data_IF_020910637532
#
_entry.id   IF_020910637532
#
_cell.length_a   1.000
_cell.length_b   1.000
_cell.length_c   1.000
_cell.angle_alpha   90.00
_cell.angle_beta   90.00
_cell.angle_gamma   90.00
#
_symmetry.space_group_name_H-M   'P 1'
#
loop_
_entity.id
_entity.type
_entity.pdbx_description
1 polymer ?
#
# COMPACT_ATOMS: atom_id res chain seq x y z
N UNK A 1 -0.25 1.61 -10.67
CA UNK A 1 -0.46 0.12 -11.07
C UNK A 1 -1.24 0.72 -11.65
N UNK A 2 -2.04 -0.78 -12.59
CA UNK A 2 -3.02 -1.13 -13.04
C UNK A 2 -3.57 -2.19 -12.69
N UNK A 3 -4.58 -2.74 -12.05
CA UNK A 3 -5.17 -3.58 -11.57
C UNK A 3 -6.87 -3.85 -12.30
N UNK A 4 -6.52 -5.26 -13.04
CA UNK A 4 -7.67 -5.79 -14.07
C UNK A 4 -8.68 -6.23 -13.02
N UNK A 5 -9.98 -6.24 -12.47
CA UNK A 5 -10.92 -6.36 -11.86
C UNK A 5 -11.97 -6.97 -12.35
N UNK A 6 -12.46 -7.99 -12.82
CA UNK A 6 -13.09 -8.52 -13.82
C UNK A 6 -13.63 -7.71 -15.39
N UNK A 7 -14.14 -6.86 -15.88
CA UNK A 7 -14.34 -6.30 -16.95
C UNK A 7 -13.77 -4.79 -16.93
N UNK A 8 -13.49 -4.33 -15.93
CA UNK A 8 -12.76 -3.02 -15.88
C UNK A 8 -11.45 -2.88 -14.92
N UNK A 9 -10.79 -1.88 -15.85
CA UNK A 9 -9.13 -1.48 -15.40
C UNK A 9 -8.76 -0.98 -14.48
N UNK A 10 -8.90 -0.60 -13.00
CA UNK A 10 -8.39 0.11 -12.43
C UNK A 10 -7.19 0.49 -12.20
N UNK A 11 -6.97 1.96 -12.27
CA UNK A 11 -5.32 2.59 -11.89
C UNK A 11 -5.22 2.47 -10.70
N UNK A 12 -4.26 2.27 -9.81
CA UNK A 12 -4.11 2.05 -8.27
C UNK A 12 -3.28 3.30 -7.92
N UNK A 13 -3.25 3.81 -7.10
CA UNK A 13 -2.00 4.97 -6.47
C UNK A 13 -2.03 5.41 -5.37
N UNK A 14 -1.61 5.16 -4.34
CA UNK A 14 -1.16 5.22 -2.91
C UNK A 14 -0.68 6.78 -2.76
N UNK A 15 -1.34 7.38 -2.61
CA UNK A 15 -1.11 8.87 -2.28
C UNK A 15 -0.99 9.51 -0.40
N UNK A 16 -0.30 10.38 -0.70
CA UNK A 16 -0.14 10.92 1.11
C UNK A 16 -0.79 10.85 2.04
N UNK A 17 -2.13 11.74 1.62
CA UNK A 17 -3.53 11.77 2.37
C UNK A 17 -3.77 10.91 3.25
N UNK A 18 -4.67 9.53 1.71
CA UNK A 18 -5.14 8.43 2.79
C UNK A 18 -4.41 7.28 3.13
N UNK A 19 -3.19 7.14 2.74
CA UNK A 19 -2.09 6.06 3.17
C UNK A 19 -2.05 6.55 4.36
N UNK A 20 -1.59 7.75 4.82
CA UNK A 20 -1.64 7.91 6.72
C UNK A 20 -2.80 7.95 7.11
N UNK A 21 -4.33 9.01 6.53
CA UNK A 21 -5.15 8.71 7.46
C UNK A 21 -5.69 7.71 7.66
N UNK A 22 -5.34 6.69 6.96
CA UNK A 22 -6.19 5.34 7.02
C UNK A 22 -5.37 4.12 7.56
N UNK A 23 -4.16 4.60 8.43
CA UNK A 23 -3.31 4.37 9.17
C UNK A 23 -1.99 2.79 8.02
N UNK A 24 -2.98 2.59 6.82
CA UNK A 24 -2.17 1.54 5.80
C UNK A 24 -0.56 0.81 6.31
N UNK A 25 0.45 1.50 6.31
CA UNK A 25 1.75 1.56 6.49
C UNK A 25 1.53 0.73 7.44
N UNK A 26 1.06 0.82 8.46
CA UNK A 26 0.73 0.06 9.65
C UNK A 26 0.68 -0.86 9.75
N UNK A 27 -0.69 -1.30 9.02
CA UNK A 27 -1.80 -2.55 8.91
C UNK A 27 -1.05 -3.19 7.80
N UNK A 28 -0.44 -2.73 6.93
CA UNK A 28 0.36 -3.71 5.98
C UNK A 28 2.30 -4.25 6.86
N UNK A 29 2.70 -3.18 7.27
CA UNK A 29 4.17 -3.72 8.18
C UNK A 29 3.81 -5.04 9.31
N UNK A 30 2.22 -4.95 10.01
CA UNK A 30 2.32 -5.47 10.69
C UNK A 30 1.91 -6.92 9.84
N UNK A 31 0.71 -7.18 9.00
CA UNK A 31 0.82 -7.87 7.68
C UNK A 31 1.77 -8.79 7.78
N UNK A 32 2.96 -8.17 6.90
CA UNK A 32 4.25 -8.50 6.72
C UNK A 32 5.13 -9.19 7.50
N UNK A 33 4.72 -8.78 8.99
CA UNK A 33 5.61 -8.94 9.83
C UNK A 33 5.08 -10.48 10.88
N UNK A 34 3.62 -10.91 10.61
CA UNK A 34 2.50 -11.50 11.04
C UNK A 34 2.66 -12.85 10.19
N UNK A 35 2.81 -12.28 9.09
CA UNK A 35 3.11 -13.69 7.75
C UNK A 35 3.80 -14.97 8.66
N UNK A 36 3.64 -15.77 9.43
CA UNK A 36 4.01 -16.98 9.94
C UNK A 36 3.46 -18.36 9.14
N UNK A 37 2.82 -17.61 7.74
CA UNK A 37 2.27 -18.81 6.91
C UNK A 37 0.89 -19.57 7.58
N UNK A 38 0.50 -19.19 8.76
CA UNK A 38 -0.85 -20.07 9.48
C UNK A 38 -2.01 -19.29 8.64
N UNK A 39 -2.87 -20.19 8.37
CA UNK A 39 -4.00 -19.98 7.55
C UNK A 39 -4.55 -19.02 8.86
N UNK A 40 -4.63 -18.64 9.94
CA UNK A 40 -5.04 -17.31 10.47
C UNK A 40 -4.44 -15.47 9.96
N UNK A 41 -3.21 -15.88 9.70
CA UNK A 41 -2.16 -14.77 8.81
C UNK A 41 -3.03 -14.64 7.75
N UNK A 42 -2.97 -15.78 7.21
CA UNK A 42 -3.52 -15.93 6.00
C UNK A 42 -4.81 -14.71 5.31
N UNK A 43 -6.02 -15.30 6.47
CA UNK A 43 -7.12 -15.04 6.47
C UNK A 43 -7.55 -13.06 6.97
N UNK A 44 -6.62 -13.51 7.90
CA UNK A 44 -6.15 -11.59 8.30
C UNK A 44 -5.59 -10.94 6.90
N UNK A 45 -4.85 -11.29 6.64
CA UNK A 45 -4.35 -11.05 5.09
C UNK A 45 -4.98 -10.53 3.90
N UNK A 46 -6.24 -11.36 3.57
CA UNK A 46 -7.04 -11.62 2.43
C UNK A 46 -8.13 -10.94 3.19
N UNK A 47 -8.85 -10.50 3.96
CA UNK A 47 -10.22 -10.20 4.77
C UNK A 47 -10.05 -8.82 5.19
N UNK A 48 -9.06 -8.51 5.58
CA UNK A 48 -8.95 -6.89 5.90
C UNK A 48 -7.62 -6.24 5.32
N UNK A 49 -6.23 -6.72 5.19
CA UNK A 49 -5.19 -5.97 4.41
C UNK A 49 -5.09 -6.03 3.00
N UNK A 50 -5.47 -6.72 2.22
CA UNK A 50 -5.77 -6.77 1.07
C UNK A 50 -6.82 -5.84 0.21
N UNK A 51 -8.03 -6.11 1.19
CA UNK A 51 -9.35 -5.06 0.20
C UNK A 51 -9.21 -3.70 1.14
N UNK A 52 -8.17 -3.24 1.88
CA UNK A 52 -8.00 -1.91 2.69
C UNK A 52 -7.10 -1.67 1.57
N UNK A 53 -5.56 -2.26 1.21
CA UNK A 53 -4.87 -1.77 0.90
C UNK A 53 -5.99 -1.63 -0.63
N UNK A 54 -6.16 -1.92 -1.63
CA UNK A 54 -6.99 -1.85 -3.05
C UNK A 54 -8.34 -0.50 -2.56
N UNK A 55 -8.75 -0.23 -1.72
CA UNK A 55 -9.43 0.81 -1.04
C UNK A 55 -8.66 2.13 -0.77
N UNK A 56 -7.96 2.46 -0.46
CA UNK A 56 -6.70 3.22 -0.21
C UNK A 56 -6.28 3.81 -1.51
N UNK A 57 -5.58 2.75 -2.32
CA UNK A 57 -4.99 3.05 -3.80
C UNK A 57 -5.98 3.20 -4.59
N UNK A 58 -7.63 3.46 -4.70
CA UNK A 58 -8.71 3.68 -5.27
C UNK A 58 -8.82 5.01 -5.00
N UNK A 59 -8.83 5.38 -4.12
CA UNK A 59 -9.23 6.70 -3.59
C UNK A 59 -8.43 7.92 -4.31
N UNK A 60 -7.39 7.64 -4.98
CA UNK A 60 -7.07 8.45 -5.97
C UNK A 60 -7.24 8.79 -7.16
N UNK A 61 -7.47 8.15 -7.43
CA UNK A 61 -8.46 7.69 -9.04
C UNK A 61 -9.47 7.72 -9.58
N UNK A 62 -10.12 6.95 -8.24
CA UNK A 62 -11.83 6.57 -8.40
C UNK A 62 -12.38 6.67 -7.01
N UNK A 63 -12.25 7.84 -6.53
CA UNK A 63 -13.15 8.46 -5.20
C UNK A 63 -14.66 9.10 -5.54
N UNK A 64 -14.77 9.02 -6.80
CA UNK A 64 -16.53 9.07 -7.81
C UNK A 64 -17.02 7.53 -6.68
N UNK A 65 -16.15 6.84 -6.96
CA UNK A 65 -16.82 5.71 -6.98
C UNK A 65 -16.63 4.59 -5.86
N UNK A 66 -15.27 4.82 -5.26
CA UNK A 66 -14.85 4.12 -3.93
C UNK A 66 -14.59 5.40 -2.81
N UNK A 67 -14.35 6.34 -3.45
CA UNK A 67 -14.25 7.12 -2.14
C UNK A 67 -15.37 7.21 -0.48
N UNK A 68 -13.93 7.65 0.51
CA UNK A 68 -14.84 7.53 1.52
C UNK A 68 -14.23 9.01 2.38
N UNK A 69 -14.62 8.83 3.40
CA UNK A 69 -14.67 10.66 4.28
C UNK A 69 -12.92 9.79 5.26
N UNK A 70 -12.13 10.40 4.84
CA UNK A 70 -10.77 10.07 6.02
C UNK A 70 -10.93 10.40 7.35
N UNK A 71 -11.52 11.49 7.49
CA UNK A 71 -11.46 11.99 8.93
C UNK A 71 -12.79 11.65 9.12
N UNK A 72 -13.72 11.28 8.91
CA UNK A 72 -15.02 10.66 9.69
C UNK A 72 -15.41 9.05 9.98
N UNK A 73 -14.82 8.37 8.96
CA UNK A 73 -14.75 7.42 8.20
C UNK A 73 -16.15 6.91 7.64
N UNK A 74 -17.19 7.90 7.26
CA UNK A 74 -18.71 7.97 6.42
C UNK A 74 -18.12 7.49 5.31
N UNK A 75 -18.74 6.38 4.84
CA UNK A 75 -18.79 5.17 3.47
C UNK A 75 -18.07 4.55 3.81
N UNK A 76 -16.92 4.21 4.85
CA UNK A 76 -15.73 3.49 4.51
C UNK A 76 -16.12 2.23 5.01
N UNK A 77 -17.04 1.53 5.46
CA UNK A 77 -17.74 0.27 5.68
C UNK A 77 -18.34 0.02 4.42
N UNK A 78 -19.19 0.88 4.00
CA UNK A 78 -19.64 0.68 2.16
C UNK A 78 -18.74 0.49 1.05
N UNK A 79 -17.79 1.39 1.21
CA UNK A 79 -16.93 1.25 0.18
C UNK A 79 -15.94 -0.35 0.27
N UNK A 80 -15.26 -0.37 1.94
CA UNK A 80 -14.59 -1.76 2.04
C UNK A 80 -15.47 -3.08 1.33
N UNK A 81 -16.53 -3.13 2.00
CA UNK A 81 -17.65 -4.74 1.74
C UNK A 81 -17.37 -4.16 0.00
N UNK A 82 -17.61 -3.52 -0.63
CA UNK A 82 -17.86 -3.27 -1.83
C UNK A 82 -16.32 -3.65 -3.13
N UNK A 83 -15.31 -3.37 -2.24
CA UNK A 83 -14.29 -3.97 -2.73
C UNK A 83 -14.14 -5.30 -2.49
N UNK A 84 -14.07 -5.59 -1.37
CA UNK A 84 -14.14 -7.04 -0.57
C UNK A 84 -14.55 -8.43 -1.57
N UNK A 85 -16.50 -7.63 -1.41
CA UNK A 85 -17.37 -8.39 -2.02
C UNK A 85 -16.54 -8.73 -3.94
N UNK A 86 -16.26 -7.65 -4.59
CA UNK A 86 -15.56 -7.41 -5.94
C UNK A 86 -14.26 -8.63 -5.91
N UNK A 87 -13.62 -8.46 -5.05
CA UNK A 87 -12.45 -9.43 -4.49
C UNK A 87 -12.91 -10.42 -4.60
N UNK A 88 -13.68 -10.81 -3.68
CA UNK A 88 -13.68 -12.65 -3.33
C UNK A 88 -14.78 -12.87 -4.66
N UNK A 89 -15.51 -12.29 -5.39
CA UNK A 89 -16.80 -12.75 -6.98
C UNK A 89 -15.19 -13.19 -7.41
N UNK A 90 -13.85 -12.14 -7.64
CA UNK A 90 -12.92 -12.54 -8.66
C UNK A 90 -11.96 -13.39 -7.91
N UNK A 91 -12.11 -13.87 -7.10
CA UNK A 91 -10.92 -14.63 -6.17
C UNK A 91 -11.81 -16.41 -7.02
N UNK A 92 -12.66 -16.18 -6.32
CA UNK A 92 -13.83 -17.32 -6.68
C UNK A 92 -13.92 -17.75 -8.14
N UNK A 93 -14.33 -16.87 -8.96
CA UNK A 93 -13.60 -16.86 -10.18
C UNK A 93 -12.62 -17.56 -10.92
N UNK A 94 -11.72 -17.50 -9.62
CA UNK A 94 -10.26 -17.68 -10.64
C UNK A 94 -8.98 -17.02 -11.42
N UNK A 95 -9.85 -15.73 -11.49
CA UNK A 95 -9.30 -14.80 -12.01
C UNK A 95 -8.66 -13.61 -11.42
N UNK A 96 -7.84 -13.85 -10.29
CA UNK A 96 -7.64 -12.96 -9.92
C UNK A 96 -6.71 -13.87 -8.75
N UNK A 97 -5.53 -14.14 -8.51
CA UNK A 97 -4.29 -14.79 -7.72
C UNK A 97 -4.29 -13.55 -6.59
N UNK A 98 -4.51 -13.75 -5.41
CA UNK A 98 -5.05 -12.68 -3.70
C UNK A 98 -3.29 -12.22 -3.46
N UNK A 99 -2.27 -13.56 -3.85
CA UNK A 99 -0.91 -13.33 -2.89
C UNK A 99 -0.40 -12.31 -3.94
N UNK A 100 -0.44 -12.70 -5.43
CA UNK A 100 0.11 -12.17 -6.37
C UNK A 100 -0.42 -10.62 -6.60
N UNK A 101 -1.90 -10.29 -6.39
CA UNK A 101 -2.37 -9.00 -6.00
C UNK A 101 -1.62 -8.43 -5.14
N UNK A 102 -1.92 -8.94 -3.76
CA UNK A 102 -1.20 -8.35 -2.98
C UNK A 102 0.40 -7.86 -2.57
N UNK A 103 1.08 -8.77 -3.30
CA UNK A 103 2.84 -8.45 -3.76
C UNK A 103 2.80 -7.49 -4.57
N UNK A 104 2.23 -7.18 -5.15
CA UNK A 104 1.84 -6.06 -6.19
C UNK A 104 1.55 -4.81 -5.90
N UNK A 105 0.33 -4.89 -5.02
CA UNK A 105 -0.11 -3.48 -4.50
C UNK A 105 0.95 -3.73 -2.98
N UNK A 106 1.73 -3.69 -2.38
CA UNK A 106 3.02 -4.10 -1.67
C UNK A 106 4.32 -3.12 -2.38
N UNK A 107 4.54 -4.02 -3.31
CA UNK A 107 5.48 -3.14 -4.31
C UNK A 107 5.17 -1.81 -5.22
N UNK A 108 3.90 -1.27 -5.71
CA UNK A 108 3.44 -0.28 -5.42
C UNK A 108 2.95 0.51 -4.88
N UNK A 109 2.84 0.32 -3.69
CA UNK A 109 3.31 0.82 -2.21
C UNK A 109 4.65 1.80 -1.50
N UNK A 110 5.71 0.48 -1.49
CA UNK A 110 7.10 0.44 -1.34
C UNK A 110 8.47 1.35 -2.39
N UNK A 111 7.61 0.85 -3.54
CA UNK A 111 8.35 1.77 -5.06
C UNK A 111 8.22 2.61 -5.80
N UNK A 112 7.08 2.89 -5.45
CA UNK A 112 5.95 3.61 -6.76
C UNK A 112 5.36 5.11 -6.33
N UNK A 113 5.17 4.73 -4.38
CA UNK A 113 4.53 5.67 -3.54
C UNK A 113 5.51 6.98 -3.37
N UNK A 114 4.62 7.69 -2.43
CA UNK A 114 5.65 8.97 -2.31
C UNK A 114 6.53 8.06 -0.60
N UNK A 115 6.13 7.26 -0.15
CA UNK A 115 6.95 6.15 0.63
C UNK A 115 8.36 5.76 0.27
N UNK A 116 8.57 5.10 -1.11
CA UNK A 116 9.44 5.19 -1.70
C UNK A 116 10.51 6.12 -1.39
N UNK A 117 10.00 7.18 -1.64
CA UNK A 117 11.27 8.70 -1.90
C UNK A 117 11.10 8.92 -0.19
N UNK A 118 10.70 8.83 0.53
CA UNK A 118 10.36 9.32 2.03
C UNK A 118 11.55 8.49 2.45
N UNK A 119 11.40 7.16 2.58
CA UNK A 119 12.85 6.09 2.95
C UNK A 119 13.69 6.33 2.46
N UNK A 120 14.21 6.39 1.20
CA UNK A 120 15.18 6.31 0.58
C UNK A 120 15.90 8.01 1.18
N UNK A 121 14.98 8.92 1.80
CA UNK A 121 15.37 10.52 2.02
C UNK A 121 15.59 10.29 3.17
N UNK A 122 14.73 9.42 4.22
CA UNK A 122 15.67 8.56 5.39
C UNK A 122 16.50 7.94 5.63
N UNK A 123 16.84 7.23 4.58
CA UNK A 123 17.80 6.48 4.46
C UNK A 123 19.41 7.02 4.58
N UNK A 124 19.49 7.79 3.33
CA UNK A 124 20.29 8.51 3.06
C UNK A 124 20.41 9.84 4.33
N UNK A 125 19.91 9.98 5.12
CA UNK A 125 19.88 11.19 6.12
C UNK A 125 20.12 10.57 7.90
N UNK A 126 20.07 9.13 7.70
CA UNK A 126 20.70 8.21 9.08
C UNK A 126 21.71 7.47 8.56
N UNK A 127 22.13 7.09 7.03
CA UNK A 127 23.98 7.11 6.96
C UNK A 127 24.62 8.26 7.27
N UNK A 128 25.49 7.88 8.18
CA UNK A 128 26.52 9.17 8.92
C UNK A 128 26.90 9.60 7.93
N UNK A 129 27.30 10.93 7.11
CA UNK A 129 27.73 11.82 5.87
C UNK A 129 28.98 11.38 6.07
N UNK A 130 29.34 10.21 5.03
CA UNK A 130 30.64 10.09 5.13
C UNK A 130 31.58 11.07 4.85
N UNK A 131 32.67 11.34 6.17
CA UNK A 131 33.61 12.34 6.20
C UNK A 131 34.28 12.38 5.31
N UNK A 132 34.15 13.39 4.70
CA UNK A 132 34.73 14.01 3.31
C UNK A 132 35.99 14.40 3.99
N UNK A 133 37.33 13.52 3.87
CA UNK A 133 38.51 14.20 3.99
C UNK A 133 38.91 15.53 3.60
N UNK A 134 38.85 16.06 5.00
CA UNK A 134 39.20 17.68 4.73
C UNK A 134 40.78 18.00 3.76
N UNK A 135 40.86 18.59 3.01
CA UNK A 135 41.73 19.09 2.60
C UNK A 135 42.29 19.98 3.23
N UNK A 136 43.33 19.06 3.86
CA UNK A 136 44.70 20.10 4.88
C UNK A 136 45.36 20.51 3.76
N UNK A 137 45.56 21.87 3.37
CA UNK A 137 46.55 22.61 3.27
C UNK A 137 47.53 22.37 3.85
N UNK A 138 48.83 22.19 3.82
CA UNK A 138 50.29 22.38 4.24
C UNK A 138 50.76 22.65 3.11
N UNK A 139 51.31 23.96 2.90
CA UNK A 139 52.93 24.43 2.08
C UNK A 139 53.71 24.88 2.96
N UNK A 140 55.06 24.00 2.90
CA UNK A 140 56.46 24.54 2.84
C UNK A 140 57.22 23.38 2.83
#
# INVERSE_FOLDING_TARGET
MKVKLGNSEYSIKFGFKPTLKSHLIKDVSESVSEQDGSLESVEKLLLETLPKMLLVGLQVNHKDEFGYDYDTNEKYDEQFNKVLNLLSEKIDDGEIDCIELFNELENELESNSFLAKMMETEKKNRTPAKKTPSKTANKN
#
